data_IF_368794746616
#
_entry.id   IF_368794746616
#
_cell.length_a   1.000
_cell.length_b   1.000
_cell.length_c   1.000
_cell.angle_alpha   90.00
_cell.angle_beta   90.00
_cell.angle_gamma   90.00
#
_symmetry.space_group_name_H-M   'P 1'
#
loop_
_entity.id
_entity.type
_entity.pdbx_description
1 polymer ?
#
# COMPACT_ATOMS: atom_id res chain seq x y z
N UNK A 1 17.86 -0.21 -15.28
CA UNK A 1 17.01 0.71 -14.22
C UNK A 1 15.67 -0.12 -14.02
N UNK A 2 15.36 -1.53 -13.52
CA UNK A 2 15.05 -2.96 -13.39
C UNK A 2 13.40 -2.39 -12.94
N UNK A 3 12.29 -2.64 -13.82
CA UNK A 3 11.15 -2.73 -13.19
C UNK A 3 10.75 -4.40 -13.53
N UNK A 4 11.58 -5.58 -12.25
CA UNK A 4 11.23 -6.53 -12.70
C UNK A 4 10.59 -6.84 -10.94
N UNK A 5 10.03 -6.15 -10.21
CA UNK A 5 8.71 -6.13 -9.02
C UNK A 5 7.43 -6.86 -9.65
N UNK A 6 7.42 -8.11 -9.29
CA UNK A 6 6.41 -8.79 -9.43
C UNK A 6 5.19 -8.03 -8.34
N UNK A 7 4.41 -7.22 -9.28
CA UNK A 7 3.12 -6.68 -7.94
C UNK A 7 2.36 -7.67 -7.45
N UNK A 8 2.39 -7.98 -5.98
CA UNK A 8 1.59 -8.70 -5.22
C UNK A 8 0.17 -8.38 -4.90
N UNK A 9 -0.38 -8.54 -5.11
CA UNK A 9 -1.74 -8.00 -4.94
C UNK A 9 -3.00 -9.36 -3.80
N UNK A 10 -2.84 -8.41 -2.90
CA UNK A 10 -4.11 -9.65 -1.74
C UNK A 10 -5.16 -8.62 -1.28
N UNK A 11 -6.24 -9.76 -1.31
CA UNK A 11 -7.14 -9.11 -1.06
C UNK A 11 -7.81 -9.40 0.23
N UNK A 12 -8.09 -8.97 1.44
CA UNK A 12 -8.86 -9.55 2.65
C UNK A 12 -9.48 -8.71 2.87
N UNK A 13 -10.38 -10.04 3.17
CA UNK A 13 -11.97 -9.95 3.08
C UNK A 13 -12.31 -10.30 5.08
N UNK A 14 -12.95 -9.05 5.51
CA UNK A 14 -13.38 -8.59 6.75
C UNK A 14 -14.84 -8.73 6.55
N UNK A 15 -15.43 -9.44 7.95
CA UNK A 15 -16.91 -9.53 8.57
C UNK A 15 -16.94 -8.73 9.93
N UNK A 16 -16.41 -8.25 10.42
CA UNK A 16 -16.37 -7.48 11.48
C UNK A 16 -15.16 -6.59 11.81
N UNK A 17 -15.47 -4.93 12.04
CA UNK A 17 -14.75 -4.05 11.76
C UNK A 17 -13.96 -4.27 13.51
N UNK A 18 -14.07 -4.99 14.52
CA UNK A 18 -13.59 -5.25 15.86
C UNK A 18 -12.44 -6.05 16.12
N UNK A 19 -12.63 -7.29 15.50
CA UNK A 19 -12.02 -8.53 15.44
C UNK A 19 -10.59 -9.03 14.43
N UNK A 20 -10.22 -7.93 14.07
CA UNK A 20 -9.19 -8.11 13.18
C UNK A 20 -8.02 -8.39 12.75
N UNK A 21 -7.36 -7.95 13.90
CA UNK A 21 -5.95 -8.33 14.13
C UNK A 21 -5.65 -10.15 14.82
N UNK A 22 -6.61 -10.30 15.35
CA UNK A 22 -6.84 -12.23 15.66
C UNK A 22 -6.81 -13.07 14.65
N UNK A 23 -7.21 -12.38 13.20
CA UNK A 23 -7.36 -13.25 11.85
C UNK A 23 -6.07 -13.88 11.56
N UNK A 24 -6.21 -14.96 11.06
CA UNK A 24 -4.99 -16.00 10.53
C UNK A 24 -4.78 -15.38 9.39
N UNK A 25 -5.72 -14.90 8.33
CA UNK A 25 -5.26 -13.76 7.09
C UNK A 25 -4.38 -13.27 7.43
N UNK A 26 -4.38 -12.25 8.69
CA UNK A 26 -3.58 -10.69 8.89
C UNK A 26 -2.20 -11.36 9.14
N UNK A 27 -1.99 -12.23 10.25
CA UNK A 27 -0.80 -12.43 10.21
C UNK A 27 -0.32 -13.22 9.60
N UNK A 28 -0.25 -14.12 8.54
CA UNK A 28 -0.20 -14.81 7.47
C UNK A 28 0.02 -13.86 6.29
N UNK A 29 -0.69 -12.93 6.14
CA UNK A 29 -0.24 -12.14 5.22
C UNK A 29 1.08 -10.78 5.15
N UNK A 30 1.04 -10.51 6.91
CA UNK A 30 1.78 -9.55 7.61
C UNK A 30 3.37 -10.39 7.21
N UNK A 31 3.23 -12.05 8.13
CA UNK A 31 4.38 -12.97 7.92
C UNK A 31 4.95 -12.83 6.28
N UNK A 32 4.33 -13.23 6.01
CA UNK A 32 4.49 -12.75 4.51
C UNK A 32 5.65 -11.36 3.70
N UNK A 33 4.62 -10.34 4.04
CA UNK A 33 4.84 -9.45 3.55
C UNK A 33 6.09 -9.02 3.94
N UNK A 34 6.55 -9.05 5.41
CA UNK A 34 8.07 -9.40 6.03
C UNK A 34 8.98 -9.80 5.35
N UNK A 35 8.45 -11.25 5.24
CA UNK A 35 9.61 -12.28 4.84
C UNK A 35 10.03 -11.78 3.40
N UNK A 36 8.86 -11.36 2.18
CA UNK A 36 9.19 -10.73 1.33
C UNK A 36 10.33 -9.34 0.93
N UNK A 37 9.61 -8.79 2.28
CA UNK A 37 10.57 -7.00 2.67
C UNK A 37 12.26 -7.30 2.74
N UNK A 38 12.35 -8.52 3.53
CA UNK A 38 13.83 -9.33 4.23
C UNK A 38 14.57 -9.83 2.93
N UNK A 39 14.09 -10.21 2.13
CA UNK A 39 14.75 -10.98 0.64
C UNK A 39 14.70 -10.43 -0.04
N UNK A 40 14.13 -9.26 -0.31
CA UNK A 40 13.95 -8.58 -1.77
C UNK A 40 14.41 -6.73 -1.42
N UNK A 41 13.94 -6.55 -0.34
CA UNK A 41 14.69 -5.36 -0.68
C UNK A 41 16.25 -5.00 -0.47
N UNK A 42 16.52 -3.81 -1.20
CA UNK A 42 17.80 -3.53 -1.22
C UNK A 42 17.82 -1.64 -1.23
N UNK A 43 19.09 -1.18 -1.37
CA UNK A 43 19.59 0.10 -0.60
C UNK A 43 18.98 1.28 -1.62
N UNK A 44 18.90 1.22 -2.81
CA UNK A 44 18.16 2.01 -3.42
C UNK A 44 17.05 1.89 -4.65
N UNK A 45 16.36 1.17 -4.07
CA UNK A 45 14.81 0.98 -4.16
C UNK A 45 13.99 0.17 -2.98
N UNK A 46 13.21 0.96 -2.62
CA UNK A 46 12.03 0.62 -0.93
C UNK A 46 11.37 -0.30 -1.78
N UNK A 47 11.40 -1.64 -0.60
CA UNK A 47 10.33 -2.29 -0.65
C UNK A 47 8.96 -2.05 -0.31
N UNK A 48 7.91 -1.73 -1.15
CA UNK A 48 6.71 -0.25 -0.55
C UNK A 48 5.50 -1.09 -0.91
N UNK A 49 4.56 -1.57 0.15
CA UNK A 49 3.53 -1.88 0.83
C UNK A 49 2.39 -0.64 0.50
N UNK A 50 1.46 -0.98 -0.34
CA UNK A 50 0.53 0.31 -0.27
C UNK A 50 -0.91 -0.28 0.23
N UNK A 51 -1.42 0.12 1.19
CA UNK A 51 -3.40 -0.32 1.81
C UNK A 51 -3.82 0.52 1.35
N UNK A 52 -5.27 -0.05 0.60
CA UNK A 52 -6.48 0.42 0.06
C UNK A 52 -7.25 -0.30 0.19
N UNK A 53 -8.57 0.37 0.25
CA UNK A 53 -10.13 -0.57 0.39
C UNK A 53 -11.06 0.87 1.20
N UNK A 54 -12.54 0.54 0.98
CA UNK A 54 -13.20 1.78 1.47
C UNK A 54 -12.85 2.28 2.88
N UNK A 55 -13.91 3.07 3.40
CA UNK A 55 -14.01 3.81 4.58
C UNK A 55 -14.48 2.70 5.58
N UNK A 56 -13.81 2.75 6.55
CA UNK A 56 -14.24 1.39 8.01
C UNK A 56 -13.81 -0.14 7.71
N UNK A 57 -13.08 -0.30 6.66
CA UNK A 57 -12.46 -1.24 6.29
C UNK A 57 -11.55 -2.18 7.54
N UNK A 58 -11.08 -1.30 7.89
CA UNK A 58 -9.62 -1.53 8.68
C UNK A 58 -8.33 -1.25 8.39
N UNK A 59 -8.00 -0.16 7.66
CA UNK A 59 -6.92 0.22 6.92
C UNK A 59 -5.75 0.06 7.74
N UNK A 60 -6.03 1.51 9.08
CA UNK A 60 -5.17 1.91 9.50
C UNK A 60 -4.56 0.58 10.83
N UNK A 61 -5.95 -0.46 10.94
CA UNK A 61 -5.59 -1.40 12.09
C UNK A 61 -4.60 -2.48 11.25
N UNK A 62 -5.07 -2.88 10.08
CA UNK A 62 -3.59 -3.68 9.14
C UNK A 62 -2.56 -2.75 9.28
N UNK A 63 -2.04 -1.59 9.03
CA UNK A 63 -1.19 -0.52 8.57
C UNK A 63 -0.32 -0.66 10.09
N UNK A 64 -1.18 -0.62 11.37
CA UNK A 64 -0.54 -0.10 12.53
C UNK A 64 -0.21 -1.90 12.73
N UNK A 65 -0.74 -2.92 12.83
CA UNK A 65 -0.38 -3.71 12.68
C UNK A 65 0.95 -4.90 11.92
N UNK A 66 1.32 -4.37 10.60
CA UNK A 66 2.72 -4.71 9.79
C UNK A 66 3.33 -3.78 10.33
N UNK A 67 3.54 -2.36 10.38
CA UNK A 67 4.20 -1.59 11.31
C UNK A 67 4.99 -2.55 12.36
N UNK A 68 4.01 -2.70 13.42
CA UNK A 68 4.67 -2.82 15.18
C UNK A 68 5.31 -3.94 14.74
N UNK A 69 5.19 -5.58 13.78
CA UNK A 69 5.75 -6.86 13.02
C UNK A 69 6.95 -6.11 12.75
N UNK A 70 6.91 -5.44 11.71
CA UNK A 70 8.09 -4.96 11.07
C UNK A 70 9.32 -4.00 11.79
N UNK A 71 8.98 -3.92 13.16
CA UNK A 71 9.60 -2.94 13.58
C UNK A 71 10.92 -4.21 14.60
N UNK A 72 10.50 -4.94 14.60
CA UNK A 72 11.22 -5.82 15.28
C UNK A 72 12.69 -6.69 14.10
N UNK A 73 12.52 -5.80 13.07
CA UNK A 73 13.30 -5.87 12.11
C UNK A 73 14.76 -4.70 11.94
N UNK A 74 14.11 -3.77 12.56
CA UNK A 74 14.75 -2.07 12.15
C UNK A 74 16.22 -2.33 12.76
N UNK A 75 17.04 -2.05 12.09
CA UNK A 75 18.45 -1.71 12.71
C UNK A 75 19.56 -0.67 11.66
N UNK A 76 20.64 -1.27 11.49
CA UNK A 76 21.56 -0.45 10.69
C UNK A 76 21.34 -0.78 9.40
N UNK A 77 20.67 -2.04 9.06
CA UNK A 77 20.51 -2.48 7.72
C UNK A 77 19.05 -1.99 7.34
N UNK A 78 18.23 -2.39 7.83
CA UNK A 78 16.88 -2.22 7.15
C UNK A 78 16.34 -1.01 8.29
N UNK A 79 14.94 0.01 7.38
CA UNK A 79 14.76 0.82 7.50
C UNK A 79 13.19 0.85 7.28
N UNK A 80 12.13 1.68 8.14
CA UNK A 80 10.88 1.75 7.93
C UNK A 80 10.27 3.00 7.70
N UNK A 81 9.47 3.55 6.91
CA UNK A 81 8.50 4.34 6.59
C UNK A 81 7.64 4.79 6.62
N UNK A 82 6.56 5.52 7.40
CA UNK A 82 5.63 5.58 6.68
C UNK A 82 5.18 6.88 6.07
N UNK A 83 4.50 6.33 4.79
CA UNK A 83 3.61 7.34 4.34
C UNK A 83 1.98 7.42 4.55
N UNK A 84 1.69 8.98 5.19
CA UNK A 84 0.08 8.85 5.62
C UNK A 84 -0.19 9.69 4.02
N UNK A 85 -1.11 8.58 3.07
CA UNK A 85 -1.38 9.95 1.93
C UNK A 85 -3.33 9.65 2.47
N UNK A 86 -3.91 9.91 3.97
CA UNK A 86 -4.91 9.95 4.16
C UNK A 86 -5.12 10.98 4.99
N UNK A 87 -5.84 12.49 4.27
CA UNK A 87 -5.71 13.36 5.00
C UNK A 87 -7.21 13.78 5.83
N UNK A 88 -8.17 12.91 5.64
CA UNK A 88 -9.28 12.53 6.33
C UNK A 88 -9.40 11.69 7.52
N UNK A 89 -7.61 11.41 7.81
CA UNK A 89 -7.83 10.63 9.04
C UNK A 89 -6.21 9.97 9.16
N UNK A 90 -5.70 11.26 9.59
CA UNK A 90 -3.89 11.42 9.35
C UNK A 90 -3.62 10.33 10.81
N UNK A 91 -2.43 9.58 11.06
CA UNK A 91 -1.53 9.53 11.51
C UNK A 91 -0.44 10.12 12.02
N UNK A 92 0.04 10.28 13.05
CA UNK A 92 1.25 10.74 13.39
C UNK A 92 1.46 12.63 13.04
N UNK A 93 0.14 13.32 12.37
CA UNK A 93 -0.06 14.85 12.19
C UNK A 93 -1.36 14.91 12.58
N UNK A 94 -1.47 16.43 12.70
CA UNK A 94 -3.11 17.28 13.02
C UNK A 94 -3.81 16.60 11.28
N UNK A 95 -5.23 17.05 10.91
CA UNK A 95 -5.53 16.50 10.20
C UNK A 95 -5.45 17.49 9.02
N UNK A 96 -5.71 17.12 7.62
CA UNK A 96 -5.36 18.55 6.37
C UNK A 96 -4.23 18.06 6.09
N UNK A 97 -3.25 16.96 6.59
CA UNK A 97 -1.79 16.56 6.06
C UNK A 97 -1.75 16.14 5.69
N UNK A 98 -0.40 15.51 4.63
CA UNK A 98 0.12 14.71 3.93
C UNK A 98 2.06 14.52 4.65
N UNK A 99 2.34 13.23 4.85
CA UNK A 99 3.76 13.12 5.34
C UNK A 99 3.94 11.99 5.17
N UNK A 100 5.30 12.04 5.39
CA UNK A 100 5.88 10.47 6.04
C UNK A 100 7.21 10.49 7.34
N UNK A 101 6.89 9.38 7.84
CA UNK A 101 7.84 9.54 9.04
C UNK A 101 8.32 8.20 9.19
N UNK A 102 9.63 8.33 9.75
CA UNK A 102 10.42 7.10 9.94
C UNK A 102 10.01 7.11 10.94
N UNK A 103 10.04 5.46 11.13
CA UNK A 103 9.43 4.78 12.41
C UNK A 103 10.56 3.87 13.17
N UNK A 104 10.55 4.26 14.56
CA UNK A 104 11.56 3.32 15.15
C UNK A 104 11.09 2.83 16.92
N UNK A 105 9.86 3.18 16.93
CA UNK A 105 9.04 3.14 17.93
C UNK A 105 7.77 2.54 17.70
N UNK A 106 7.00 1.27 18.76
CA UNK A 106 6.12 1.22 18.32
C UNK A 106 4.62 2.11 18.24
N UNK A 107 3.59 1.75 17.34
CA UNK A 107 2.77 2.41 17.84
C UNK A 107 1.27 1.82 18.46
N UNK A 108 1.22 2.33 19.81
CA UNK A 108 0.49 2.04 20.62
C UNK A 108 -0.26 3.20 21.13
N UNK A 109 -1.99 3.02 20.89
CA UNK A 109 -2.78 3.78 21.05
C UNK A 109 -3.60 4.54 19.82
N UNK A 110 -4.33 6.04 19.87
CA UNK A 110 -5.02 6.25 18.94
C UNK A 110 -4.10 7.45 18.33
N UNK A 111 -4.94 8.08 17.01
CA UNK A 111 -3.33 8.47 16.32
C UNK A 111 -2.80 9.83 16.75
N UNK A 112 -3.69 10.31 17.63
CA UNK A 112 -3.38 11.49 18.67
C UNK A 112 -2.15 11.49 19.90
N UNK A 113 -1.90 10.24 19.86
CA UNK A 113 -0.94 9.83 20.91
C UNK A 113 0.70 9.78 20.14
N UNK A 114 0.36 9.48 18.80
CA UNK A 114 1.77 9.03 18.17
C UNK A 114 2.22 10.59 17.18
N UNK A 115 1.52 12.16 17.82
CA UNK A 115 2.19 13.31 17.01
C UNK A 115 3.77 13.65 17.68
N UNK A 116 4.36 13.69 16.82
CA UNK A 116 5.57 13.68 16.59
C UNK A 116 6.10 15.17 16.67
N UNK A 117 6.41 16.09 17.41
CA UNK A 117 6.33 17.29 17.60
C UNK A 117 7.94 17.91 16.84
N UNK A 118 9.00 16.77 16.97
CA UNK A 118 9.99 17.02 16.72
C UNK A 118 10.25 16.69 14.74
N UNK A 119 9.43 16.49 14.42
CA UNK A 119 8.99 15.61 12.95
C UNK A 119 9.70 17.43 12.13
N UNK A 120 10.74 16.88 11.05
CA UNK A 120 11.33 18.08 10.54
C UNK A 120 10.64 18.63 9.34
N UNK A 121 10.17 19.71 9.68
CA UNK A 121 8.43 20.65 8.89
C UNK A 121 8.78 20.30 7.56
N UNK A 122 9.22 19.69 6.85
CA UNK A 122 9.25 19.97 5.77
C UNK A 122 8.87 18.54 4.65
N UNK A 123 8.82 17.33 6.02
CA UNK A 123 7.86 16.15 5.48
C UNK A 123 6.64 16.12 6.10
N UNK A 124 6.05 17.17 6.39
CA UNK A 124 4.46 17.35 6.67
C UNK A 124 4.17 18.51 5.61
N UNK A 125 2.91 18.43 4.37
CA UNK A 125 2.44 19.11 4.06
C UNK A 125 0.90 19.57 4.43
N UNK A 126 0.79 20.62 4.43
CA UNK A 126 -1.05 21.09 4.70
C UNK A 126 -1.79 21.17 3.83
N UNK A 127 -2.56 20.23 3.46
CA UNK A 127 -3.60 20.35 2.38
C UNK A 127 -4.52 21.44 2.26
N UNK A 128 -5.50 21.58 3.75
CA UNK A 128 -6.27 22.55 3.99
C UNK A 128 -7.32 22.32 3.90
N UNK A 129 -7.96 20.55 3.26
CA UNK A 129 -9.21 20.18 3.37
C UNK A 129 -9.11 18.69 3.34
N UNK A 130 -10.49 18.39 4.14
CA UNK A 130 -10.67 17.05 4.76
C UNK A 130 -10.95 15.76 3.42
N UNK A 131 -10.65 16.32 1.96
CA UNK A 131 -11.12 15.32 0.62
C UNK A 131 -9.93 16.07 -0.23
N UNK A 132 -9.44 15.50 -1.11
CA UNK A 132 -8.66 15.49 -2.46
C UNK A 132 -9.40 16.08 -3.33
N UNK A 133 -10.84 16.20 -2.78
CA UNK A 133 -12.17 17.30 -4.17
C UNK A 133 -11.84 18.23 -4.77
N UNK A 134 -11.37 19.64 -3.85
CA UNK A 134 -11.31 20.83 -3.87
C UNK A 134 -10.27 20.73 -4.92
N UNK A 135 -9.19 20.05 -4.51
CA UNK A 135 -7.37 20.14 -5.53
C UNK A 135 -7.14 18.98 -5.72
N UNK A 136 -7.67 18.19 -6.34
CA UNK A 136 -6.95 16.90 -6.79
C UNK A 136 -5.70 16.50 -7.33
N UNK A 137 -5.18 17.52 -8.41
CA UNK A 137 -3.97 17.68 -8.88
C UNK A 137 -2.41 18.29 -7.89
N UNK A 138 -3.64 18.89 -7.09
CA UNK A 138 -2.58 19.67 -5.47
C UNK A 138 -2.09 18.53 -4.82
N UNK A 139 -3.33 17.48 -4.21
CA UNK A 139 -3.34 16.77 -3.65
C UNK A 139 -2.02 15.26 -4.56
N UNK A 140 -2.29 15.01 -5.51
CA UNK A 140 -0.89 14.40 -6.09
C UNK A 140 0.24 15.02 -6.21
N UNK A 141 0.54 16.19 -6.49
CA UNK A 141 1.92 16.77 -6.64
C UNK A 141 2.23 16.75 -4.74
N UNK A 142 1.62 16.94 -4.01
CA UNK A 142 2.18 17.13 -2.40
C UNK A 142 2.61 15.92 -1.99
N UNK A 143 1.68 14.47 -2.75
CA UNK A 143 2.51 13.05 -2.89
C UNK A 143 3.71 13.09 -3.36
N UNK A 144 4.11 13.75 -4.23
CA UNK A 144 4.52 13.03 -4.88
C UNK A 144 6.38 14.24 -4.47
N UNK A 145 5.89 15.41 -4.15
CA UNK A 145 6.97 16.24 -3.41
C UNK A 145 7.61 15.16 -2.24
N UNK A 146 6.75 14.50 -1.23
CA UNK A 146 6.95 13.73 0.12
C UNK A 146 7.83 12.81 -0.61
N UNK A 147 7.17 12.15 -1.96
CA UNK A 147 8.08 11.10 -2.41
C UNK A 147 9.56 11.53 -2.70
N UNK A 148 9.94 12.51 -3.61
CA UNK A 148 10.98 13.32 -3.81
C UNK A 148 11.74 13.56 -2.73
N UNK A 149 11.20 14.34 -1.33
CA UNK A 149 11.97 14.44 -0.25
C UNK A 149 12.49 13.11 0.44
N UNK A 150 11.55 12.17 0.30
CA UNK A 150 12.23 10.89 1.16
C UNK A 150 13.67 10.29 0.28
N UNK A 151 12.90 9.89 -1.12
CA UNK A 151 14.29 9.63 -1.73
C UNK A 151 15.66 10.50 -1.57
N UNK A 152 15.61 11.89 -1.63
CA UNK A 152 16.82 12.60 -1.17
C UNK A 152 17.36 12.18 0.26
N UNK A 153 16.05 12.09 1.18
CA UNK A 153 16.65 11.80 2.36
C UNK A 153 16.91 10.57 2.67
N UNK A 154 16.68 9.46 1.88
CA UNK A 154 17.27 8.23 2.04
C UNK A 154 18.66 7.99 1.28
N UNK A 155 18.82 8.83 0.35
CA UNK A 155 20.29 8.64 -0.02
C UNK A 155 21.23 9.53 0.58
N UNK A 156 20.95 10.21 1.57
CA UNK A 156 21.66 11.02 2.67
C UNK A 156 21.77 10.47 3.67
N UNK A 157 20.79 9.13 4.23
CA UNK A 157 20.91 8.67 5.06
C UNK A 157 21.38 7.24 4.94
N UNK A 158 22.47 6.84 4.71
CA UNK A 158 22.99 4.81 4.67
C UNK A 158 22.54 4.42 3.92
N UNK A 159 21.54 4.71 3.42
CA UNK A 159 20.81 3.77 2.13
C UNK A 159 20.46 2.77 3.14
N UNK A 160 19.47 2.64 4.29
CA UNK A 160 18.88 1.24 4.36
C UNK A 160 17.81 0.32 3.03
N UNK A 161 17.95 -0.92 3.50
CA UNK A 161 17.26 -1.70 3.39
C UNK A 161 15.91 -1.76 3.50
N UNK A 162 14.79 0.10 2.54
CA UNK A 162 13.75 0.30 3.63
C UNK A 162 12.58 -0.05 2.80
N UNK A 163 11.50 -0.82 4.22
CA UNK A 163 9.95 -0.44 3.86
C UNK A 163 9.15 0.86 3.36
N UNK A 164 8.51 0.86 2.94
CA UNK A 164 7.41 2.14 2.73
C UNK A 164 6.05 1.72 2.75
N UNK A 165 5.49 1.81 3.97
CA UNK A 165 4.20 1.20 4.24
C UNK A 165 3.26 2.74 3.97
N UNK A 166 2.55 2.80 2.78
CA UNK A 166 1.22 3.60 2.67
C UNK A 166 0.25 3.27 2.72
N UNK A 167 0.01 4.21 3.78
CA UNK A 167 -1.76 4.49 3.69
C UNK A 167 -2.56 5.58 2.72
N UNK A 168 -3.41 4.92 2.28
CA UNK A 168 -4.53 5.44 1.46
C UNK A 168 -5.83 6.02 2.08
N UNK A 169 -6.34 6.98 1.67
CA UNK A 169 -7.85 7.36 1.70
C UNK A 169 -8.96 5.93 1.41
N UNK A 170 -9.87 6.60 2.43
CA UNK A 170 -10.66 5.00 2.01
C UNK A 170 -11.97 5.66 0.81
N UNK A 171 -11.87 6.80 0.19
CA UNK A 171 -12.23 6.84 -1.02
C UNK A 171 -12.03 6.51 -2.42
N UNK A 172 -13.11 5.53 -2.74
CA UNK A 172 -12.58 4.58 -3.61
C UNK A 172 -13.51 4.29 -4.73
N UNK A 173 -13.94 5.35 -5.28
CA UNK A 173 -15.04 5.33 -5.87
C UNK A 173 -15.01 6.96 -6.94
N UNK A 174 -14.66 6.77 -8.48
CA UNK A 174 -14.80 7.83 -8.86
C UNK A 174 -13.64 8.68 -9.05
N UNK A 175 -13.47 10.26 -9.04
CA UNK A 175 -11.98 10.75 -8.29
C UNK A 175 -11.04 10.26 -7.62
N UNK A 176 -11.97 9.76 -6.36
CA UNK A 176 -11.10 9.12 -5.39
C UNK A 176 -10.11 7.58 -5.85
N UNK A 177 -11.06 6.65 -6.79
CA UNK A 177 -10.72 5.98 -7.93
C UNK A 177 -9.66 6.29 -9.01
N UNK A 178 -9.48 6.92 -9.26
CA UNK A 178 -8.09 7.72 -10.25
C UNK A 178 -7.53 8.00 -9.79
N UNK A 179 -6.94 9.21 -7.98
CA UNK A 179 -6.35 9.42 -7.21
C UNK A 179 -5.58 8.16 -6.67
N UNK A 180 -6.15 7.07 -6.50
CA UNK A 180 -5.65 6.03 -6.16
C UNK A 180 -4.78 5.08 -7.06
N UNK A 181 -4.69 4.82 -8.07
CA UNK A 181 -4.25 4.43 -9.14
C UNK A 181 -3.56 5.46 -9.57
N UNK A 182 -3.44 6.52 -9.80
CA UNK A 182 -2.24 7.61 -9.73
C UNK A 182 -1.16 7.34 -8.72
N UNK A 183 -1.37 7.40 -7.72
CA UNK A 183 -0.54 6.44 -6.56
C UNK A 183 -0.14 5.45 -6.41
N UNK A 184 -0.84 4.37 -7.15
CA UNK A 184 0.27 3.07 -7.63
C UNK A 184 1.16 3.25 -8.50
N UNK A 185 0.72 3.97 -9.19
CA UNK A 185 1.70 4.30 -10.59
C UNK A 185 2.97 5.09 -9.62
N UNK A 186 2.73 6.05 -8.84
CA UNK A 186 3.74 7.10 -8.46
C UNK A 186 4.54 5.77 -7.41
N UNK A 187 4.21 5.66 -6.52
CA UNK A 187 4.88 4.56 -5.39
C UNK A 187 5.34 3.54 -5.84
N UNK A 188 4.86 2.59 -7.29
CA UNK A 188 4.92 1.52 -7.94
C UNK A 188 5.55 -0.20 -6.84
N UNK A 189 4.08 -0.23 -6.30
CA UNK A 189 4.53 -0.96 -4.78
C UNK A 189 4.64 -2.37 -5.25
N UNK A 190 5.40 -2.89 -4.15
CA UNK A 190 5.37 -4.73 -4.74
C UNK A 190 4.77 -5.46 -4.03
N UNK A 191 3.76 -4.67 -2.73
CA UNK A 191 2.71 -5.10 -2.66
C UNK A 191 1.49 -4.08 -2.62
N UNK A 192 0.00 -4.75 -3.06
CA UNK A 192 -1.20 -3.87 -2.69
C UNK A 192 -1.87 -4.48 -1.51
N UNK A 193 -2.57 -3.98 -0.39
CA UNK A 193 -3.57 -5.07 0.11
C UNK A 193 -4.55 -4.15 -0.44
N UNK A 194 -5.68 -5.39 -0.58
CA UNK A 194 -6.64 -4.13 -0.79
C UNK A 194 -8.17 -4.96 0.42
N UNK A 195 -8.24 -4.27 1.45
CA UNK A 195 -9.25 -4.56 2.24
C UNK A 195 -10.69 -4.08 1.91
N UNK A 196 -11.87 -5.09 1.90
CA UNK A 196 -13.24 -4.96 1.54
C UNK A 196 -14.27 -5.56 3.02
N UNK A 197 -15.05 -5.64 2.72
CA UNK A 197 -16.42 -5.92 3.67
C UNK A 197 -16.74 -6.97 3.08
N UNK A 198 -17.04 -7.86 3.32
CA UNK A 198 -17.85 -8.85 2.77
C UNK A 198 -19.83 -9.06 3.25
N UNK A 199 -20.02 -8.60 4.34
CA UNK A 199 -21.22 -8.01 4.79
C UNK A 199 -22.24 -7.67 4.37
N UNK A 200 -21.83 -6.48 3.58
CA UNK A 200 -22.48 -5.70 2.26
C UNK A 200 -23.49 -6.45 1.11
N UNK A 201 -24.71 -6.38 1.34
CA UNK A 201 -25.24 -6.85 0.12
C UNK A 201 -24.48 -7.47 -1.25
N UNK A 202 -25.25 -7.89 -2.50
CA UNK A 202 -25.05 -8.42 -3.45
C UNK A 202 -25.04 -6.90 -4.57
N UNK A 203 -25.99 -5.89 -4.18
CA UNK A 203 -25.83 -5.18 -5.06
C UNK A 203 -25.50 -3.66 -4.56
N UNK A 204 -24.84 -3.59 -3.23
CA UNK A 204 -23.72 -2.68 -2.63
C UNK A 204 -22.08 -3.22 -2.82
N UNK A 205 -21.75 -4.41 -3.23
CA UNK A 205 -20.59 -5.27 -3.37
C UNK A 205 -19.59 -4.15 -4.33
N UNK A 206 -20.18 -3.81 -5.16
CA UNK A 206 -19.57 -3.16 -6.38
C UNK A 206 -18.61 -1.51 -6.64
N UNK A 207 -18.74 -0.69 -5.33
CA UNK A 207 -18.30 0.58 -5.33
C UNK A 207 -16.90 0.54 -5.85
N UNK A 208 -15.72 -0.24 -4.98
CA UNK A 208 -14.90 -0.43 -5.70
C UNK A 208 -14.03 -1.65 -6.58
N UNK A 209 -13.55 -1.71 -7.70
CA UNK A 209 -13.07 -2.79 -8.36
C UNK A 209 -12.01 -3.47 -7.17
N UNK A 210 -11.59 -5.01 -7.87
CA UNK A 210 -11.02 -6.06 -7.84
C UNK A 210 -9.85 -5.18 -8.08
N UNK A 211 -8.59 -4.68 -7.59
CA UNK A 211 -7.59 -4.72 -8.48
C UNK A 211 -6.41 -5.15 -8.83
N UNK A 212 -6.67 -6.28 -9.23
CA UNK A 212 -6.03 -7.69 -9.84
C UNK A 212 -5.08 -6.61 -11.00
N UNK A 213 -3.87 -7.53 -10.99
CA UNK A 213 -2.90 -6.96 -11.91
C UNK A 213 -3.86 -6.45 -13.66
N UNK A 214 -4.55 -7.88 -14.00
CA UNK A 214 -5.31 -8.09 -15.13
C UNK A 214 -5.85 -5.97 -15.33
N UNK A 215 -6.87 -6.07 -14.51
CA UNK A 215 -7.76 -4.71 -14.41
C UNK A 215 -6.96 -3.50 -13.96
N UNK A 216 -5.76 -3.92 -13.35
CA UNK A 216 -4.95 -2.54 -13.25
C UNK A 216 -4.39 -1.85 -14.50
N UNK A 217 -3.46 -3.35 -15.15
CA UNK A 217 -3.35 -3.28 -16.34
C UNK A 217 -4.17 -2.18 -17.69
N UNK A 218 -5.35 -3.23 -17.34
CA UNK A 218 -6.30 -2.06 -18.44
C UNK A 218 -6.71 -0.89 -18.25
N UNK A 219 -6.36 0.00 -17.16
CA UNK A 219 -6.59 1.17 -17.18
C UNK A 219 -4.97 1.82 -17.61
N UNK A 220 -6.07 3.04 -17.96
CA UNK A 220 -5.34 4.18 -19.02
C UNK A 220 -3.77 4.49 -18.30
N UNK A 221 -3.77 4.90 -17.21
CA UNK A 221 -2.81 5.41 -16.37
C UNK A 221 -1.24 4.46 -16.57
N UNK A 222 -1.70 3.31 -17.14
CA UNK A 222 -1.05 2.09 -16.40
C UNK A 222 -0.48 1.68 -18.20
N UNK A 223 -0.56 2.00 -18.97
CA UNK A 223 -0.11 1.98 -20.42
C UNK A 223 1.34 2.02 -20.67
N UNK A 224 2.34 2.70 -19.93
CA UNK A 224 3.53 2.74 -20.34
C UNK A 224 4.10 1.30 -19.17
N UNK A 225 3.18 0.81 -18.61
CA UNK A 225 3.81 -0.59 -17.93
C UNK A 225 3.60 -1.59 -18.97
N UNK A 226 2.47 -1.79 -19.30
CA UNK A 226 1.61 -2.97 -20.34
C UNK A 226 3.27 -2.94 -22.13
N UNK A 227 3.49 -1.75 -22.10
CA UNK A 227 4.42 -2.06 -23.40
C UNK A 227 5.67 -2.49 -22.55
N UNK A 228 5.91 -2.17 -21.47
CA UNK A 228 7.49 -2.44 -21.25
C UNK A 228 7.10 -4.19 -20.61
N UNK A 229 6.02 -4.76 -20.21
CA UNK A 229 6.07 -6.31 -19.85
C UNK A 229 5.80 -6.68 -21.73
N UNK A 230 5.26 -5.97 -22.53
CA UNK A 230 5.00 -7.12 -23.81
C UNK A 230 6.54 -6.88 -24.39
N UNK A 231 7.62 -5.82 -24.06
CA UNK A 231 8.56 -6.11 -24.79
C UNK A 231 9.52 -7.21 -23.89
N UNK A 232 9.18 -7.17 -22.31
CA UNK A 232 10.27 -8.05 -22.06
C UNK A 232 10.07 -9.67 -22.51
N UNK A 233 8.55 -9.62 -22.58
CA UNK A 233 8.44 -11.13 -23.20
C UNK A 233 8.49 -11.60 -24.16
N UNK A 234 8.56 -10.64 -25.04
CA UNK A 234 9.60 -10.78 -26.54
C UNK A 234 10.74 -10.97 -26.69
N UNK A 235 11.68 -10.37 -25.27
CA UNK A 235 13.14 -11.10 -25.58
C UNK A 235 13.30 -12.30 -24.59
N UNK A 236 12.35 -12.77 -23.78
CA UNK A 236 12.06 -13.65 -23.45
C UNK A 236 11.38 -14.81 -24.14
N UNK A 237 10.63 -14.65 -25.03
CA UNK A 237 10.43 -16.05 -26.10
C UNK A 237 11.73 -16.33 -27.12
N UNK A 238 13.01 -15.13 -26.86
CA UNK A 238 13.97 -15.35 -28.05
C UNK A 238 15.19 -16.15 -26.82
N UNK A 239 15.08 -16.68 -25.89
CA UNK A 239 15.63 -17.04 -24.85
C UNK A 239 15.03 -18.42 -24.86
N UNK A 240 14.85 -19.56 -25.02
CA UNK A 240 14.35 -20.63 -24.60
C UNK A 240 14.81 -21.68 -23.89
N UNK A 241 14.31 -21.49 -22.53
CA UNK A 241 15.57 -21.99 -21.33
C UNK A 241 14.48 -21.57 -20.47
N UNK A 242 13.34 -22.25 -19.81
CA UNK A 242 12.74 -22.98 -18.67
C UNK A 242 12.71 -22.20 -17.25
N UNK A 243 11.96 -20.70 -17.25
CA UNK A 243 11.39 -20.23 -16.01
C UNK A 243 9.80 -19.95 -15.98
N UNK A 244 9.19 -20.84 -15.51
CA UNK A 244 7.82 -20.63 -15.11
C UNK A 244 7.85 -19.78 -14.42
N UNK A 245 6.61 -18.68 -14.58
CA UNK A 245 6.41 -17.71 -13.69
C UNK A 245 5.03 -18.04 -13.01
N UNK A 246 5.20 -18.36 -11.86
CA UNK A 246 4.00 -18.66 -10.66
C UNK A 246 3.03 -17.69 -10.52
N UNK A 247 1.86 -17.67 -11.59
CA UNK A 247 0.71 -16.24 -11.10
C UNK A 247 0.00 -17.32 -9.97
N UNK A 248 0.17 -16.17 -8.92
CA UNK A 248 -0.53 -16.48 -8.00
C UNK A 248 -2.21 -16.50 -8.02
N UNK A 249 -2.71 -18.02 -8.24
CA UNK A 249 -3.73 -17.72 -8.52
C UNK A 249 -4.34 -17.60 -6.72
N UNK A 250 -5.36 -16.15 -7.16
CA UNK A 250 -6.20 -15.85 -6.48
C UNK A 250 -7.37 -17.06 -6.12
N UNK A 251 -7.46 -18.32 -5.35
CA UNK A 251 -8.37 -18.69 -4.96
C UNK A 251 -9.10 -18.32 -4.05
N UNK A 252 -10.62 -17.69 -4.78
CA UNK A 252 -11.60 -17.52 -3.98
C UNK A 252 -11.56 -18.33 -3.08
N UNK A 253 -11.98 -18.39 -1.50
CA UNK A 253 -12.33 -19.59 -0.31
C UNK A 253 -13.89 -19.31 -1.27
N UNK A 254 -14.38 -20.81 -1.81
CA UNK A 254 -15.64 -21.11 -1.99
C UNK A 254 -16.61 -21.25 -0.55
N UNK A 255 -17.12 -20.04 -0.76
CA UNK A 255 -18.36 -20.57 0.88
C UNK A 255 -19.09 -21.47 0.23
N UNK A 256 -18.51 -22.75 1.11
CA UNK A 256 -19.51 -23.57 1.24
C UNK A 256 -21.02 -23.45 1.52
N UNK A 257 -22.22 -23.84 0.48
CA UNK A 257 -23.47 -23.25 0.60
C UNK A 257 -24.11 -24.95 2.40
N UNK A 258 -24.67 -23.67 2.94
CA UNK A 258 -25.29 -24.71 3.77
C UNK A 258 -26.54 -26.24 3.11
N UNK A 259 -25.59 -27.09 3.23
CA UNK A 259 -26.52 -28.30 3.25
C UNK A 259 -27.61 -28.81 3.94
N UNK A 260 -28.69 -28.34 3.21
CA UNK A 260 -30.18 -28.69 4.24
C UNK A 260 -29.97 -30.42 4.07
N UNK A 261 -30.30 -30.72 5.53
CA UNK A 261 -31.07 -31.55 5.98
C UNK A 261 -31.37 -31.86 7.27
#
# INVERSE_FOLDING_TARGET
MQLEQDLYIRLIETTDQTAVITREEFISTTDKIIKRWLNEANEDVPFVVLTCGEKDMGKSIFTRYLINRALDHINSTFGLTYFDCDIGQCEFTIGDCLSYTDIETPLLGPPCSHIKSNAKSDRLLYYGFVSPQPAPVRYLQYVNRLRQLWNIDHKNANKKRSMIVVNTMGWVTGLGLELLKEKICMFSPNVVIQLRNTLVSHQDRNKMPDLTLEWLLRQPVFAPYRDKIKMNNKRQQDYDGQLSYEYIKVQSAAVSDPIHR
#
